data_IF_793016187110
#
_entry.id   IF_793016187110
#
_cell.length_a   1.000
_cell.length_b   1.000
_cell.length_c   1.000
_cell.angle_alpha   90.00
_cell.angle_beta   90.00
_cell.angle_gamma   90.00
#
_symmetry.space_group_name_H-M   'P 1'
#
loop_
_entity.id
_entity.type
_entity.pdbx_description
1 polymer ?
#
# COMPACT_ATOMS: atom_id res chain seq x y z
N UNK A 1 7.43 3.52 -2.10
CA UNK A 1 5.88 2.94 -1.66
C UNK A 1 6.34 1.36 -1.49
N UNK A 2 6.71 0.14 -2.51
CA UNK A 2 7.04 -0.79 -2.52
C UNK A 2 7.64 -1.58 -1.17
N UNK A 3 8.77 -0.82 -1.04
CA UNK A 3 9.76 -1.26 0.34
C UNK A 3 8.39 -0.91 1.33
N UNK A 4 7.94 0.15 1.81
CA UNK A 4 7.44 0.07 3.07
C UNK A 4 6.16 -1.09 2.70
N UNK A 5 5.68 -1.21 1.75
CA UNK A 5 5.03 -2.42 1.98
C UNK A 5 5.52 -3.38 2.24
N UNK A 6 6.31 -4.25 1.39
CA UNK A 6 7.38 -5.35 1.86
C UNK A 6 7.30 -5.45 3.46
N UNK A 7 8.42 -3.94 3.80
CA UNK A 7 8.54 -4.65 5.07
C UNK A 7 7.78 -4.41 5.88
N UNK A 8 5.99 -3.91 5.77
CA UNK A 8 5.07 -3.52 6.65
C UNK A 8 4.71 -5.52 6.85
N UNK A 9 4.39 -6.13 5.93
CA UNK A 9 4.29 -7.41 5.71
C UNK A 9 5.38 -8.56 6.00
N UNK A 10 6.51 -7.92 6.36
CA UNK A 10 7.62 -8.97 6.15
C UNK A 10 7.88 -10.67 6.52
N UNK A 11 6.74 -11.01 6.90
CA UNK A 11 6.92 -11.96 7.22
C UNK A 11 6.07 -13.10 5.93
N UNK A 12 5.72 -12.56 5.03
CA UNK A 12 5.07 -12.59 3.59
C UNK A 12 6.16 -12.87 2.90
N UNK A 13 6.49 -14.36 2.08
CA UNK A 13 7.58 -14.06 1.28
C UNK A 13 6.79 -14.32 -0.21
N UNK A 14 5.38 -14.03 -0.42
CA UNK A 14 4.86 -13.58 -2.03
C UNK A 14 4.76 -12.23 -2.00
N UNK A 15 4.93 -11.64 -1.39
CA UNK A 15 4.66 -9.70 -1.63
C UNK A 15 5.87 -9.52 -2.40
N UNK A 16 6.45 -10.09 -2.68
CA UNK A 16 7.80 -9.51 -3.86
C UNK A 16 7.18 -9.88 -5.20
N UNK A 17 6.44 -11.11 -5.33
CA UNK A 17 5.44 -11.37 -6.18
C UNK A 17 4.46 -10.38 -6.28
N UNK A 18 4.08 -10.03 -4.86
CA UNK A 18 2.58 -9.44 -5.55
C UNK A 18 2.99 -7.80 -6.11
N UNK A 19 4.38 -7.37 -5.21
CA UNK A 19 4.77 -6.08 -6.41
C UNK A 19 4.97 -6.25 -7.98
N UNK A 20 5.79 -7.38 -7.94
CA UNK A 20 5.89 -7.16 -9.28
C UNK A 20 4.84 -7.82 -10.32
N UNK A 21 3.91 -8.53 -9.88
CA UNK A 21 2.66 -8.41 -10.63
C UNK A 21 1.67 -7.20 -10.54
N UNK A 22 1.95 -6.03 -9.91
CA UNK A 22 1.31 -4.73 -10.29
C UNK A 22 2.63 -4.07 -10.37
N UNK A 23 3.36 -3.89 -11.27
CA UNK A 23 4.10 -3.93 -12.29
C UNK A 23 3.85 -4.19 -13.58
N UNK A 24 3.26 -4.83 -13.43
CA UNK A 24 2.77 -5.90 -14.91
C UNK A 24 3.53 -6.79 -15.04
N UNK A 25 4.44 -7.80 -14.94
CA UNK A 25 5.10 -8.72 -14.72
C UNK A 25 3.92 -9.95 -14.15
N UNK A 26 3.36 -10.36 -14.77
CA UNK A 26 2.42 -11.42 -14.44
C UNK A 26 3.46 -13.49 -14.42
N UNK A 27 4.29 -13.01 -14.96
CA UNK A 27 5.28 -14.47 -14.89
C UNK A 27 5.94 -14.33 -13.84
N UNK A 28 5.89 -15.71 -13.00
CA UNK A 28 7.02 -16.18 -11.82
C UNK A 28 8.29 -17.34 -12.41
N UNK A 29 9.21 -15.87 -12.82
CA UNK A 29 10.07 -16.62 -13.70
C UNK A 29 11.46 -15.96 -12.88
N UNK A 30 12.37 -17.08 -13.07
CA UNK A 30 13.81 -16.69 -12.57
C UNK A 30 14.22 -15.56 -12.71
N UNK A 31 13.95 -15.18 -14.45
CA UNK A 31 14.70 -13.77 -14.71
C UNK A 31 13.64 -12.44 -14.11
N UNK A 32 12.32 -12.64 -14.06
CA UNK A 32 11.54 -11.82 -13.42
C UNK A 32 11.92 -11.52 -11.84
N UNK A 33 12.53 -12.08 -11.21
CA UNK A 33 13.03 -12.39 -9.81
C UNK A 33 14.16 -11.53 -9.64
N UNK A 34 15.08 -11.68 -10.70
CA UNK A 34 16.74 -10.75 -10.41
C UNK A 34 16.29 -9.82 -10.87
N UNK A 35 15.08 -9.08 -11.87
CA UNK A 35 14.90 -7.64 -12.16
C UNK A 35 14.47 -6.94 -10.21
N UNK A 36 14.34 -7.36 -9.59
CA UNK A 36 13.91 -6.79 -8.43
C UNK A 36 15.50 -6.29 -7.23
N UNK A 37 16.25 -6.78 -8.06
CA UNK A 37 17.84 -6.69 -7.60
C UNK A 37 18.59 -5.74 -7.85
N UNK A 38 19.47 -4.93 -7.67
CA UNK A 38 20.27 -3.59 -7.99
C UNK A 38 21.19 -4.50 -9.57
N UNK A 39 20.45 -3.84 -10.58
CA UNK A 39 21.63 -4.23 -11.79
C UNK A 39 20.85 -5.77 -11.93
N UNK A 40 19.55 -6.29 -11.91
CA UNK A 40 19.47 -7.10 -12.09
C UNK A 40 19.95 -8.63 -11.83
N UNK A 41 20.88 -8.05 -10.94
CA UNK A 41 21.96 -9.00 -10.34
C UNK A 41 21.54 -10.10 -8.85
N UNK A 42 21.14 -11.31 -9.33
CA UNK A 42 20.50 -12.06 -8.18
C UNK A 42 21.65 -12.62 -7.05
N UNK A 43 23.03 -11.77 -7.12
CA UNK A 43 23.77 -11.91 -5.84
C UNK A 43 24.08 -11.52 -5.06
N UNK A 44 23.25 -10.14 -5.85
CA UNK A 44 22.78 -8.78 -4.26
C UNK A 44 21.44 -8.94 -3.54
N UNK A 45 21.35 -8.23 -2.29
CA UNK A 45 20.33 -8.50 -1.61
C UNK A 45 19.72 -6.96 -1.58
N UNK A 46 18.41 -7.34 -1.25
CA UNK A 46 17.44 -6.13 -0.77
C UNK A 46 17.60 -5.90 0.61
N UNK A 47 18.18 -5.18 1.20
CA UNK A 47 18.04 -4.72 2.65
C UNK A 47 16.74 -3.63 2.57
N UNK A 48 16.21 -3.64 3.79
CA UNK A 48 15.34 -2.75 3.93
C UNK A 48 14.93 -2.78 5.65
N UNK A 49 15.23 -1.19 5.78
CA UNK A 49 14.94 -1.30 7.48
C UNK A 49 14.19 0.07 7.54
N UNK A 50 13.23 0.04 8.81
CA UNK A 50 12.13 1.00 9.02
C UNK A 50 12.40 1.39 10.61
N UNK A 51 12.50 2.04 11.04
CA UNK A 51 12.23 2.86 12.38
C UNK A 51 10.77 3.41 12.90
N UNK A 52 10.65 3.32 13.70
CA UNK A 52 9.41 3.58 14.30
C UNK A 52 8.93 2.98 15.36
N UNK A 53 7.59 2.61 15.94
CA UNK A 53 7.58 2.64 17.52
C UNK A 53 7.67 0.82 17.91
N UNK A 54 8.28 0.38 16.14
CA UNK A 54 8.73 -1.11 16.30
C UNK A 54 9.70 -1.22 15.02
N UNK A 55 11.23 -1.34 15.66
CA UNK A 55 12.27 -1.55 14.29
C UNK A 55 12.10 -2.60 13.76
N UNK A 56 12.31 -2.59 12.06
CA UNK A 56 11.63 -3.51 11.54
C UNK A 56 12.75 -3.63 10.19
N UNK A 57 13.58 -4.72 10.37
CA UNK A 57 14.76 -4.81 9.48
C UNK A 57 14.15 -6.11 8.69
N UNK A 58 14.66 -6.19 7.10
CA UNK A 58 14.11 -6.86 6.66
C UNK A 58 15.53 -7.32 5.37
N UNK A 59 15.34 -8.45 5.29
CA UNK A 59 16.60 -8.96 3.95
C UNK A 59 15.92 -9.53 3.22
N UNK A 60 16.09 -9.84 1.85
CA UNK A 60 15.62 -10.29 0.64
C UNK A 60 16.61 -11.23 0.03
N UNK A 61 16.98 -12.23 0.04
CA UNK A 61 17.56 -12.44 -1.40
C UNK A 61 17.18 -13.61 -1.92
N UNK A 62 17.39 -13.73 -3.32
CA UNK A 62 17.26 -14.98 -4.17
C UNK A 62 18.02 -16.36 -4.11
N UNK A 63 17.14 -17.49 -4.27
CA UNK A 63 17.76 -18.38 -4.00
C UNK A 63 17.78 -19.40 -5.30
N UNK A 64 18.74 -20.40 -5.48
CA UNK A 64 18.80 -21.04 -6.71
C UNK A 64 19.26 -22.03 -5.61
N UNK A 65 18.51 -23.45 -5.98
CA UNK A 65 19.01 -25.26 -5.61
C UNK A 65 19.33 -25.55 -6.65
N UNK A 66 20.39 -26.09 -7.08
CA UNK A 66 21.11 -27.45 -7.53
C UNK A 66 20.47 -28.24 -6.61
N UNK A 67 19.85 -29.28 -7.44
CA UNK A 67 18.84 -30.67 -7.03
C UNK A 67 19.79 -31.23 -5.58
N UNK A 68 20.48 -30.78 -4.64
CA UNK A 68 20.62 -31.24 -3.30
C UNK A 68 20.38 -30.64 -1.95
N UNK A 69 19.24 -30.98 -1.74
CA UNK A 69 19.27 -30.39 -0.20
C UNK A 69 19.26 -29.12 0.30
N UNK A 70 17.83 -28.98 -0.15
CA UNK A 70 16.68 -28.01 0.94
C UNK A 70 16.03 -28.51 2.18
N UNK A 71 16.54 -28.21 3.07
CA UNK A 71 15.95 -29.19 4.19
C UNK A 71 15.21 -27.93 5.04
N UNK A 72 14.06 -27.68 4.37
CA UNK A 72 12.63 -27.09 5.20
C UNK A 72 12.20 -28.81 5.82
N UNK A 73 12.18 -28.63 7.46
CA UNK A 73 11.50 -29.44 8.08
C UNK A 73 10.15 -29.70 7.46
N UNK A 74 10.29 -31.31 7.18
CA UNK A 74 8.96 -31.77 7.15
C UNK A 74 8.42 -31.79 5.74
N UNK A 75 9.05 -31.46 4.59
CA UNK A 75 9.02 -32.22 3.01
C UNK A 75 9.16 -33.07 2.76
N UNK A 76 8.13 -34.06 3.15
CA UNK A 76 8.11 -35.46 2.60
C UNK A 76 8.49 -35.57 0.99
N UNK A 77 9.25 -35.10 0.15
CA UNK A 77 9.14 -35.27 -1.24
C UNK A 77 9.46 -37.15 -1.81
N UNK A 78 8.07 -36.89 -2.58
CA UNK A 78 8.12 -38.72 -3.31
C UNK A 78 9.44 -38.94 -4.04
N UNK A 79 9.88 -40.08 -3.91
CA UNK A 79 11.13 -40.53 -4.77
C UNK A 79 10.91 -39.95 -6.16
N UNK A 80 11.53 -39.85 -7.19
CA UNK A 80 11.98 -39.27 -8.25
C UNK A 80 11.91 -38.21 -9.08
N UNK A 81 12.44 -37.28 -8.64
CA UNK A 81 12.87 -36.01 -8.98
C UNK A 81 14.02 -36.09 -10.09
N UNK A 82 14.63 -36.24 -11.41
CA UNK A 82 15.53 -35.78 -12.44
C UNK A 82 15.67 -34.47 -11.76
N UNK A 83 17.12 -33.65 -11.65
CA UNK A 83 17.60 -32.44 -11.37
C UNK A 83 16.73 -31.55 -11.43
N UNK A 84 15.76 -31.17 -10.91
CA UNK A 84 15.10 -29.61 -11.21
C UNK A 84 15.61 -28.08 -10.78
N UNK A 85 15.95 -27.66 -11.51
CA UNK A 85 16.24 -26.26 -10.74
C UNK A 85 15.21 -25.77 -9.92
N UNK A 86 15.14 -25.27 -8.82
CA UNK A 86 14.79 -24.57 -7.66
C UNK A 86 15.24 -23.05 -8.10
N UNK A 87 14.43 -22.38 -7.89
CA UNK A 87 14.60 -21.16 -7.75
C UNK A 87 13.47 -20.14 -6.98
N UNK A 88 14.03 -19.02 -6.30
CA UNK A 88 13.10 -18.71 -5.73
C UNK A 88 13.30 -17.50 -4.61
N UNK A 89 12.34 -16.93 -3.35
CA UNK A 89 12.99 -16.01 -2.49
C UNK A 89 13.13 -16.12 -1.01
N UNK A 90 13.93 -15.94 -0.51
CA UNK A 90 14.14 -16.13 0.76
C UNK A 90 14.11 -14.85 1.73
N UNK A 91 12.83 -14.41 2.59
CA UNK A 91 13.05 -12.94 3.10
C UNK A 91 13.75 -13.65 4.77
N UNK A 92 14.48 -13.10 5.69
CA UNK A 92 14.89 -12.70 6.06
C UNK A 92 14.83 -11.46 6.88
N UNK A 93 14.28 -11.81 8.42
CA UNK A 93 13.53 -10.43 9.26
C UNK A 93 13.90 -10.62 10.27
N UNK A 94 13.82 -9.29 11.43
CA UNK A 94 14.18 -9.21 12.48
C UNK A 94 13.22 -7.64 13.23
N UNK A 95 12.27 -7.95 14.29
CA UNK A 95 11.47 -7.13 14.94
C UNK A 95 12.01 -6.67 15.77
N UNK A 96 12.11 -5.16 16.37
CA UNK A 96 12.23 -4.44 17.49
C UNK A 96 13.98 -4.85 18.23
N UNK A 97 14.05 -5.12 19.02
CA UNK A 97 15.56 -5.43 19.56
C UNK A 97 15.96 -6.98 19.45
N UNK A 98 15.13 -7.60 18.97
CA UNK A 98 14.60 -9.33 19.23
C UNK A 98 16.24 -9.45 18.24
N UNK A 99 16.99 -10.60 18.93
CA UNK A 99 18.17 -10.85 18.75
C UNK A 99 17.79 -12.45 17.21
N UNK A 100 16.38 -12.64 17.61
CA UNK A 100 15.93 -13.82 16.76
C UNK A 100 15.76 -13.52 15.22
N UNK A 101 16.46 -13.97 14.30
CA UNK A 101 16.16 -13.81 12.72
C UNK A 101 14.59 -14.52 12.52
N UNK A 102 13.99 -13.99 11.97
CA UNK A 102 13.07 -15.33 11.11
C UNK A 102 13.05 -14.99 9.49
N UNK A 103 12.69 -16.59 9.27
CA UNK A 103 12.95 -16.92 7.88
C UNK A 103 11.87 -17.12 7.24
N UNK A 104 11.30 -16.84 6.27
CA UNK A 104 10.38 -16.68 4.84
C UNK A 104 10.74 -17.45 3.48
N UNK A 105 10.23 -18.16 2.58
CA UNK A 105 10.62 -18.84 1.67
C UNK A 105 9.18 -18.91 0.62
N UNK A 106 9.63 -18.18 -0.83
CA UNK A 106 8.96 -19.00 -2.04
C UNK A 106 10.11 -19.49 -2.74
N UNK A 107 9.34 -20.75 -2.83
CA UNK A 107 10.52 -21.61 -3.89
C UNK A 107 9.71 -21.50 -4.88
N UNK A 108 9.85 -21.87 -6.09
CA UNK A 108 9.35 -22.19 -7.87
C UNK A 108 9.93 -23.10 -8.26
N UNK A 109 9.12 -24.59 -8.49
CA UNK A 109 9.88 -25.93 -8.40
C UNK A 109 9.42 -25.87 -10.08
N UNK A 110 10.67 -26.26 -11.20
CA UNK A 110 10.51 -26.86 -12.86
C UNK A 110 9.93 -25.46 -13.12
N UNK A 111 9.93 -25.80 -14.92
CA UNK A 111 9.75 -24.60 -15.94
C UNK A 111 7.63 -24.93 -15.86
N UNK A 112 7.25 -23.94 -14.89
CA UNK A 112 5.85 -23.38 -15.43
C UNK A 112 5.19 -23.12 -14.12
N UNK A 113 4.15 -21.90 -14.22
CA UNK A 113 3.26 -21.31 -13.58
C UNK A 113 2.64 -21.76 -12.02
N UNK A 114 2.45 -23.35 -11.95
CA UNK A 114 1.87 -23.97 -10.84
C UNK A 114 2.74 -24.38 -9.55
N UNK A 115 4.16 -24.70 -9.47
CA UNK A 115 4.23 -25.36 -8.30
C UNK A 115 5.13 -24.44 -7.16
N UNK A 116 4.64 -23.23 -7.13
CA UNK A 116 5.45 -22.47 -6.07
C UNK A 116 5.14 -23.04 -4.26
N UNK A 117 5.77 -23.64 -3.50
CA UNK A 117 5.69 -23.77 -1.75
C UNK A 117 6.29 -22.76 -1.84
N UNK A 118 5.80 -22.55 -0.15
CA UNK A 118 5.63 -21.23 0.47
C UNK A 118 5.48 -21.59 1.61
N UNK A 119 7.14 -21.67 2.73
CA UNK A 119 7.47 -21.42 4.17
C UNK A 119 7.37 -20.09 4.72
N UNK A 120 6.94 -20.40 5.63
CA UNK A 120 6.18 -19.16 6.59
C UNK A 120 6.75 -19.75 8.21
N UNK A 121 7.77 -18.85 8.84
CA UNK A 121 8.29 -18.77 9.97
C UNK A 121 7.60 -18.94 10.94
N UNK A 122 6.42 -20.00 11.43
CA UNK A 122 5.63 -20.23 12.16
C UNK A 122 5.83 -19.60 13.41
N UNK A 123 7.15 -19.37 13.73
CA UNK A 123 7.35 -18.65 15.21
C UNK A 123 7.09 -17.16 15.48
N UNK A 124 7.19 -16.90 14.27
CA UNK A 124 6.22 -14.96 14.34
C UNK A 124 4.84 -15.18 13.79
N UNK A 125 4.40 -14.03 13.74
CA UNK A 125 2.70 -13.62 13.16
C UNK A 125 2.61 -12.44 13.27
N UNK A 126 2.34 -11.75 12.16
CA UNK A 126 2.68 -10.72 11.59
C UNK A 126 1.17 -9.97 12.20
N UNK A 127 1.12 -9.11 13.07
CA UNK A 127 0.31 -8.19 13.54
C UNK A 127 -0.19 -6.69 12.50
N UNK A 128 0.89 -5.98 11.96
CA UNK A 128 0.67 -5.00 11.26
C UNK A 128 -0.31 -5.83 9.74
N UNK A 129 -1.39 -4.62 9.60
CA UNK A 129 -2.27 -5.12 8.05
C UNK A 129 -1.40 -3.96 7.41
N UNK A 130 -1.02 -4.02 6.02
CA UNK A 130 -1.01 -3.39 5.44
C UNK A 130 -1.54 -3.55 4.22
N UNK A 131 -1.86 -2.53 3.10
CA UNK A 131 -2.31 -2.62 1.99
C UNK A 131 -1.89 -1.22 1.14
N UNK A 132 -1.27 -1.88 -0.35
CA UNK A 132 -0.55 -1.21 -1.05
C UNK A 132 -1.45 -0.97 -2.28
N UNK A 133 -2.01 0.26 -2.74
CA UNK A 133 -2.78 0.50 -3.99
C UNK A 133 -2.11 1.50 -4.87
N UNK A 134 -2.00 0.44 -6.13
CA UNK A 134 -1.42 1.35 -7.41
C UNK A 134 -2.66 2.01 -7.77
N UNK A 135 -2.36 3.15 -8.50
CA UNK A 135 -2.79 4.58 -8.95
C UNK A 135 -4.00 3.16 -9.88
N UNK A 136 -3.83 2.39 -10.47
CA UNK A 136 -5.05 1.86 -11.38
C UNK A 136 -6.19 1.02 -10.56
N UNK A 137 -5.81 0.30 -10.03
CA UNK A 137 -6.28 -0.47 -8.67
C UNK A 137 -7.55 0.10 -7.67
N UNK A 138 -7.52 1.45 -7.60
CA UNK A 138 -8.06 2.37 -6.32
C UNK A 138 -9.76 1.94 -6.46
N UNK A 139 -10.15 1.51 -7.00
CA UNK A 139 -12.08 1.41 -7.53
C UNK A 139 -11.81 -0.37 -8.06
N UNK A 140 -10.52 -1.16 -7.49
CA UNK A 140 -10.91 -2.28 -7.60
C UNK A 140 -11.64 -3.11 -6.83
N UNK A 141 -12.95 -3.84 -6.62
CA UNK A 141 -13.31 -4.49 -5.40
C UNK A 141 -14.54 -4.01 -4.99
N UNK A 142 -15.08 -2.64 -5.25
CA UNK A 142 -15.50 -1.49 -4.35
C UNK A 142 -16.39 -2.31 -3.82
N UNK A 143 -17.36 -3.16 -4.63
CA UNK A 143 -18.76 -3.36 -4.02
C UNK A 143 -18.47 -4.53 -3.04
N UNK A 144 -17.47 -5.93 -3.50
CA UNK A 144 -17.43 -6.16 -2.16
C UNK A 144 -17.06 -6.18 -0.98
N UNK A 145 -16.24 -5.39 -0.87
CA UNK A 145 -15.21 -4.33 0.28
C UNK A 145 -16.46 -4.29 1.04
N UNK A 146 -17.11 -3.00 0.06
CA UNK A 146 -18.52 -2.56 0.92
C UNK A 146 -19.59 -3.54 1.11
N UNK A 147 -19.49 -4.21 0.62
CA UNK A 147 -20.87 -5.32 0.91
C UNK A 147 -20.01 -6.02 2.21
N UNK A 148 -18.97 -6.03 2.81
CA UNK A 148 -18.61 -6.56 3.75
C UNK A 148 -18.77 -5.73 4.93
N UNK A 149 -18.52 -4.71 4.94
CA UNK A 149 -18.87 -3.04 5.41
C UNK A 149 -20.26 -3.18 6.22
N UNK A 150 -21.12 -3.14 5.02
CA UNK A 150 -22.53 -3.31 5.32
C UNK A 150 -23.37 -4.85 6.37
N UNK A 151 -22.74 -5.23 5.89
CA UNK A 151 -22.84 -7.14 6.65
C UNK A 151 -22.47 -6.57 8.39
N UNK A 152 -21.31 -5.79 8.58
CA UNK A 152 -21.02 -5.73 9.86
C UNK A 152 -21.66 -4.48 10.38
N UNK A 153 -22.84 -3.90 9.33
CA UNK A 153 -23.34 -2.70 10.13
C UNK A 153 -22.20 -1.11 10.70
N UNK A 154 -21.89 -1.16 9.89
CA UNK A 154 -20.17 -0.23 9.46
C UNK A 154 -20.03 0.89 8.79
N UNK A 155 -21.30 0.99 7.63
CA UNK A 155 -21.01 1.76 6.78
C UNK A 155 -21.40 3.42 7.08
N UNK A 156 -22.07 3.72 8.55
CA UNK A 156 -21.86 4.98 8.79
C UNK A 156 -20.90 5.99 8.79
N UNK A 157 -20.06 5.43 9.29
CA UNK A 157 -18.94 6.28 9.07
C UNK A 157 -18.31 6.73 7.62
N UNK A 158 -18.46 5.92 6.61
CA UNK A 158 -17.98 6.04 5.22
C UNK A 158 -19.25 7.19 4.71
N UNK A 159 -20.52 6.87 4.94
CA UNK A 159 -21.60 7.80 4.68
C UNK A 159 -21.43 9.01 5.00
N UNK A 160 -20.99 9.53 6.50
CA UNK A 160 -20.22 10.88 7.32
C UNK A 160 -19.51 10.91 6.67
N UNK A 161 -18.56 10.53 6.37
CA UNK A 161 -17.28 11.42 5.56
C UNK A 161 -17.73 11.52 3.99
N UNK A 162 -18.05 10.97 3.24
CA UNK A 162 -18.88 11.14 2.11
C UNK A 162 -19.73 12.52 1.73
N UNK A 163 -20.31 12.92 2.92
CA UNK A 163 -21.47 13.89 3.23
C UNK A 163 -20.52 14.90 2.74
N UNK A 164 -19.27 15.15 3.85
CA UNK A 164 -18.70 16.22 3.74
C UNK A 164 -18.35 16.99 1.96
N UNK A 165 -18.05 16.15 1.52
CA UNK A 165 -17.53 16.03 -0.09
C UNK A 165 -19.00 16.65 -1.13
N UNK A 166 -19.83 15.80 -0.83
CA UNK A 166 -21.03 16.00 -1.20
C UNK A 166 -22.42 15.89 -0.40
N UNK A 167 -22.37 16.75 0.38
CA UNK A 167 -23.95 17.38 1.50
C UNK A 167 -25.07 16.73 1.10
N UNK A 168 -25.66 16.46 0.11
CA UNK A 168 -26.94 15.97 -0.70
C UNK A 168 -27.14 14.50 -0.46
N UNK A 169 -25.93 13.76 -0.08
CA UNK A 169 -25.65 12.47 0.33
C UNK A 169 -26.05 11.96 1.68
N UNK A 170 -27.42 11.70 1.48
CA UNK A 170 -28.41 10.68 2.39
C UNK A 170 -28.22 9.47 3.12
N UNK A 171 -27.71 8.63 1.87
CA UNK A 171 -27.45 7.70 2.38
C UNK A 171 -26.88 6.47 0.92
N UNK A 172 -26.45 5.16 1.48
CA UNK A 172 -25.41 4.51 0.01
C UNK A 172 -26.23 2.69 0.54
N UNK A 173 -26.42 2.56 -1.08
CA UNK A 173 -26.70 0.95 -0.54
C UNK A 173 -26.10 -0.13 -1.80
N UNK A 174 -26.23 -1.01 -1.50
CA UNK A 174 -25.51 -2.08 -2.49
C UNK A 174 -26.66 -2.89 -2.98
N UNK A 175 -27.07 -2.77 -4.08
CA UNK A 175 -28.03 -3.65 -5.15
C UNK A 175 -27.31 -4.21 -6.22
N UNK A 176 -27.68 -5.43 -5.96
CA UNK A 176 -26.98 -6.56 -6.74
C UNK A 176 -25.15 -6.34 -6.63
N UNK A 177 -24.50 -6.10 -7.79
CA UNK A 177 -23.35 -5.46 -7.61
C UNK A 177 -22.79 -3.60 -7.91
N UNK A 178 -23.93 -3.23 -7.60
CA UNK A 178 -23.90 -1.60 -7.83
C UNK A 178 -23.75 -0.88 -6.42
N UNK A 179 -23.26 -0.19 -6.47
CA UNK A 179 -23.18 1.06 -5.13
C UNK A 179 -24.43 1.81 -5.82
N UNK A 180 -25.36 2.26 -5.38
CA UNK A 180 -26.25 3.18 -5.53
C UNK A 180 -26.44 4.07 -4.04
N UNK A 181 -26.47 5.38 -5.40
CA UNK A 181 -26.62 6.57 -3.66
C UNK A 181 -27.92 7.16 -3.98
N UNK A 182 -28.10 7.72 -3.08
CA UNK A 182 -29.90 8.15 -2.66
C UNK A 182 -28.67 9.76 -2.41
N UNK A 183 -29.01 11.24 -3.15
CA UNK A 183 -28.85 12.61 -3.05
C UNK A 183 -29.83 13.25 -2.87
N UNK A 184 -31.01 12.66 -2.78
CA UNK A 184 -32.40 13.18 -2.74
C UNK A 184 -33.64 13.48 -4.06
N UNK A 185 -32.71 12.79 -4.96
CA UNK A 185 -33.55 12.32 -6.43
C UNK A 185 -34.92 11.26 -6.42
N UNK A 186 -35.52 11.39 -6.73
CA UNK A 186 -36.87 10.36 -7.03
C UNK A 186 -36.23 8.95 -6.64
N UNK A 187 -35.53 8.64 -7.88
CA UNK A 187 -34.45 7.31 -7.76
C UNK A 187 -33.17 7.04 -7.11
N UNK A 188 -32.69 6.72 -6.55
CA UNK A 188 -31.28 6.33 -6.34
C UNK A 188 -30.47 5.93 -7.68
N UNK A 189 -29.31 7.10 -7.43
CA UNK A 189 -28.66 7.10 -8.78
C UNK A 189 -27.40 6.24 -8.18
N UNK A 190 -26.60 5.52 -9.61
CA UNK A 190 -25.21 4.84 -9.56
C UNK A 190 -24.15 5.92 -8.79
N UNK A 191 -23.29 5.66 -7.99
CA UNK A 191 -21.92 6.41 -7.54
C UNK A 191 -21.41 6.96 -8.58
N UNK A 192 -21.41 6.02 -9.70
CA UNK A 192 -20.47 5.70 -10.83
C UNK A 192 -20.60 7.84 -11.72
N UNK A 193 -21.95 8.05 -11.11
CA UNK A 193 -22.29 9.10 -11.53
C UNK A 193 -22.44 10.61 -11.06
N UNK A 194 -21.65 10.40 -9.42
CA UNK A 194 -21.45 11.42 -8.67
C UNK A 194 -20.39 12.11 -9.38
N UNK A 195 -19.60 11.59 -10.33
CA UNK A 195 -18.24 12.10 -10.67
C UNK A 195 -16.91 11.10 -10.30
N UNK A 196 -15.63 11.60 -10.70
CA UNK A 196 -14.74 10.36 -10.22
C UNK A 196 -13.98 10.45 -9.03
N UNK A 197 -14.05 12.14 -8.35
CA UNK A 197 -13.82 12.40 -7.06
C UNK A 197 -14.22 11.58 -5.86
N UNK A 198 -15.75 11.74 -6.03
CA UNK A 198 -16.17 10.64 -4.72
C UNK A 198 -15.86 9.50 -4.70
N UNK A 199 -16.07 8.85 -6.04
CA UNK A 199 -15.73 7.49 -6.15
C UNK A 199 -14.08 6.89 -5.84
N UNK A 200 -13.54 7.89 -5.99
CA UNK A 200 -11.88 8.14 -5.49
C UNK A 200 -11.73 8.07 -3.79
N UNK A 201 -12.78 8.83 -3.31
CA UNK A 201 -12.95 8.57 -1.77
C UNK A 201 -13.41 7.91 -1.38
N UNK A 202 -14.35 7.35 -1.90
CA UNK A 202 -15.31 6.58 -1.54
C UNK A 202 -13.76 4.85 -1.50
N UNK A 203 -13.53 4.79 -2.62
CA UNK A 203 -12.34 3.46 -2.73
C UNK A 203 -11.35 3.93 -1.65
N UNK A 204 -10.77 4.47 -0.92
CA UNK A 204 -9.73 5.26 0.12
C UNK A 204 -10.58 4.95 1.07
N UNK A 205 -11.84 5.34 1.96
CA UNK A 205 -12.15 4.84 2.68
C UNK A 205 -12.62 3.45 3.21
N UNK A 206 -12.88 2.46 1.84
CA UNK A 206 -12.71 1.55 1.97
C UNK A 206 -12.01 0.54 2.48
N UNK A 207 -10.17 1.07 1.87
CA UNK A 207 -9.35 0.71 1.79
C UNK A 207 -9.06 0.99 3.49
N UNK A 208 -9.02 2.13 3.78
CA UNK A 208 -8.99 2.75 4.98
C UNK A 208 -9.34 2.05 6.47
N UNK A 209 -10.57 1.68 5.88
CA UNK A 209 -11.02 0.68 6.54
C UNK A 209 -10.56 -0.61 7.03
N UNK A 210 -10.67 -1.21 6.12
CA UNK A 210 -9.85 -2.61 5.59
C UNK A 210 -8.57 -2.83 6.29
N UNK A 211 -7.98 -1.40 6.62
CA UNK A 211 -6.49 -1.22 7.32
C UNK A 211 -6.35 -0.59 8.39
N UNK A 212 -7.69 -0.94 9.37
CA UNK A 212 -8.28 -0.10 10.48
C UNK A 212 -6.56 -0.67 11.51
N UNK A 213 -6.14 0.30 12.24
CA UNK A 213 -4.91 0.12 12.87
C UNK A 213 -3.39 -0.46 12.55
N UNK A 214 -3.40 -0.03 11.01
CA UNK A 214 -2.45 -0.46 10.24
C UNK A 214 -1.73 0.34 9.34
N UNK A 215 -1.63 0.18 7.58
CA UNK A 215 -0.38 0.92 7.21
C UNK A 215 -1.57 0.91 6.05
N UNK A 216 -1.79 2.12 4.93
CA UNK A 216 -2.58 2.04 3.72
C UNK A 216 -1.23 2.71 3.07
N UNK A 217 -1.02 2.35 2.07
CA UNK A 217 -0.19 3.19 0.83
C UNK A 217 -0.64 3.23 -0.48
N UNK A 218 -0.71 4.26 -1.21
CA UNK A 218 -1.51 4.57 -2.01
C UNK A 218 -0.40 5.61 -3.07
N UNK A 219 -0.53 4.78 -4.37
CA UNK A 219 0.94 5.42 -5.74
C UNK A 219 0.28 6.32 -6.15
N UNK A 220 0.05 7.43 -6.90
CA UNK A 220 -0.44 8.55 -7.49
C UNK A 220 -1.82 8.61 -7.38
N UNK A 221 -1.79 9.42 -5.87
CA UNK A 221 -3.47 9.13 -5.29
C UNK A 221 -4.24 10.44 -5.91
N UNK A 222 -3.31 11.66 -6.71
CA UNK A 222 -4.51 12.62 -7.51
C UNK A 222 -4.58 12.28 -8.82
N UNK A 223 -4.35 11.12 -9.49
CA UNK A 223 -4.44 10.66 -10.93
C UNK A 223 -6.30 10.94 -10.90
N UNK A 224 -6.28 11.54 -12.06
CA UNK A 224 -7.50 11.78 -12.24
C UNK A 224 -8.61 12.78 -11.68
N UNK A 225 -8.26 13.03 -10.36
CA UNK A 225 -8.53 14.48 -9.65
C UNK A 225 -8.29 15.90 -10.21
N UNK A 226 -9.32 16.49 -9.84
CA UNK A 226 -9.30 18.19 -10.64
C UNK A 226 -8.75 18.74 -9.18
N UNK A 227 -8.01 19.85 -9.28
CA UNK A 227 -7.47 20.36 -8.58
C UNK A 227 -8.14 21.02 -7.26
N UNK A 228 -9.71 21.47 -7.69
CA UNK A 228 -10.65 22.21 -7.10
C UNK A 228 -11.33 21.13 -6.01
N UNK A 229 -11.42 20.32 -5.77
CA UNK A 229 -11.44 18.66 -5.08
C UNK A 229 -10.47 18.62 -4.08
N UNK A 230 -9.40 19.00 -4.14
CA UNK A 230 -8.11 18.64 -3.29
C UNK A 230 -7.90 18.44 -1.85
N UNK A 231 -8.11 19.94 -1.61
CA UNK A 231 -8.59 20.71 -0.19
C UNK A 231 -9.42 19.75 0.50
N UNK A 232 -10.81 19.55 0.01
CA UNK A 232 -11.72 18.72 0.72
C UNK A 232 -11.61 17.21 1.25
N UNK A 233 -10.81 16.82 -0.02
CA UNK A 233 -10.45 15.36 0.02
C UNK A 233 -9.34 15.08 1.18
N UNK A 234 -8.32 15.95 1.37
CA UNK A 234 -7.22 15.88 2.43
C UNK A 234 -8.32 15.83 3.80
N UNK A 235 -9.13 16.87 3.79
CA UNK A 235 -10.03 17.19 4.87
C UNK A 235 -10.82 15.85 5.58
N UNK A 236 -11.60 15.15 4.59
CA UNK A 236 -12.04 13.50 4.87
C UNK A 236 -11.02 12.90 4.98
N UNK A 237 -10.12 12.21 3.85
CA UNK A 237 -9.16 11.38 4.07
C UNK A 237 -8.59 11.39 6.08
N UNK A 238 -8.08 12.77 5.85
CA UNK A 238 -7.31 12.95 7.63
C UNK A 238 -7.78 12.89 8.80
N UNK A 239 -9.13 12.79 8.77
CA UNK A 239 -10.66 12.75 9.65
C UNK A 239 -10.60 11.14 9.32
N UNK A 240 -10.72 10.43 8.29
CA UNK A 240 -10.77 9.04 8.46
C UNK A 240 -9.73 8.40 8.75
N UNK A 241 -8.66 8.70 8.52
CA UNK A 241 -6.89 8.30 8.55
C UNK A 241 -7.24 7.74 10.45
N UNK A 242 -7.16 9.13 11.15
CA UNK A 242 -7.39 9.40 12.52
C UNK A 242 -8.26 8.50 12.69
N UNK A 243 -9.53 7.93 12.90
CA UNK A 243 -10.77 7.21 13.36
C UNK A 243 -10.12 5.77 13.02
N UNK A 244 -9.83 5.53 11.35
CA UNK A 244 -9.34 4.43 11.92
C UNK A 244 -8.01 3.98 12.42
N UNK A 245 -7.19 4.86 12.80
CA UNK A 245 -5.98 4.48 12.99
C UNK A 245 -5.17 4.34 11.83
N UNK A 246 -5.25 4.91 10.87
CA UNK A 246 -4.08 4.34 9.87
C UNK A 246 -3.46 4.85 9.57
N UNK A 247 -1.89 4.61 9.35
CA UNK A 247 -0.50 5.24 9.06
C UNK A 247 -0.70 5.72 7.21
N UNK A 248 -0.58 6.45 6.76
CA UNK A 248 -0.74 6.79 5.47
C UNK A 248 0.35 7.08 4.61
N UNK A 249 0.81 6.18 3.67
CA UNK A 249 1.94 6.77 3.00
C UNK A 249 1.09 6.66 1.38
N UNK A 250 1.57 8.06 0.78
CA UNK A 250 1.45 8.21 -0.18
C UNK A 250 1.97 9.10 -1.02
N UNK A 251 2.08 8.70 -2.60
CA UNK A 251 3.28 9.21 -3.50
C UNK A 251 1.74 10.29 -4.75
N UNK A 252 2.65 11.12 -5.47
CA UNK A 252 1.93 12.06 -6.12
C UNK A 252 3.51 12.95 -6.69
N UNK A 253 3.00 12.92 -8.08
CA UNK A 253 3.43 13.87 -9.01
C UNK A 253 2.76 15.20 -9.10
N UNK A 254 1.81 15.56 -8.39
CA UNK A 254 0.80 16.90 -8.73
C UNK A 254 1.68 17.07 -7.18
N UNK A 255 1.61 18.59 -7.80
CA UNK A 255 1.79 20.20 -7.14
C UNK A 255 0.39 20.80 -6.33
N UNK A 256 -0.62 20.47 -7.18
CA UNK A 256 -2.11 20.35 -7.14
C UNK A 256 -2.61 19.81 -5.75
N UNK A 257 -2.03 18.42 -5.40
CA UNK A 257 -2.31 18.07 -4.07
C UNK A 257 -1.80 18.37 -2.68
N UNK A 258 -0.34 18.69 -3.33
CA UNK A 258 0.74 19.38 -2.25
C UNK A 258 -0.18 20.51 -1.54
N UNK A 259 -0.55 21.09 -2.76
CA UNK A 259 -1.28 22.69 -2.48
C UNK A 259 -2.68 22.31 -1.72
N UNK A 260 -3.10 21.49 -2.03
CA UNK A 260 -4.49 20.92 -1.24
C UNK A 260 -4.47 20.74 0.32
N UNK A 261 -3.30 19.69 0.64
CA UNK A 261 -3.05 19.48 1.65
C UNK A 261 -2.48 21.03 2.18
N UNK A 262 -1.55 21.51 1.99
CA UNK A 262 -1.43 22.60 2.97
C UNK A 262 -2.29 23.74 2.81
N UNK A 263 -3.07 23.95 1.79
CA UNK A 263 -4.29 24.68 2.05
C UNK A 263 -5.26 24.27 3.15
N UNK A 264 -5.58 23.13 3.16
CA UNK A 264 -6.36 22.47 4.60
C UNK A 264 -5.93 22.74 5.55
N UNK A 265 -4.45 22.22 6.18
CA UNK A 265 -3.86 22.48 7.07
C UNK A 265 -3.34 23.89 7.68
N UNK A 266 -3.84 24.82 6.67
CA UNK A 266 -3.36 26.56 7.05
C UNK A 266 -5.31 26.93 7.82
N UNK A 267 -6.07 25.78 8.12
CA UNK A 267 -7.59 25.99 8.21
C UNK A 267 -7.36 25.59 9.70
N UNK A 268 -8.20 26.56 10.86
CA UNK A 268 -8.09 26.48 12.01
C UNK A 268 -8.94 24.96 12.89
N UNK A 269 -9.51 24.21 12.04
CA UNK A 269 -10.19 22.80 12.21
C UNK A 269 -9.04 21.91 12.02
N UNK A 270 -7.61 21.71 11.21
CA UNK A 270 -7.26 21.38 11.15
C UNK A 270 -5.57 20.98 11.87
N UNK A 271 -5.56 22.08 12.99
CA UNK A 271 -4.65 22.63 13.61
C UNK A 271 -4.20 21.28 14.58
N UNK A 272 -4.86 20.62 14.70
CA UNK A 272 -4.68 19.12 15.14
C UNK A 272 -3.81 18.02 14.56
N UNK A 273 -3.82 18.16 13.27
CA UNK A 273 -2.71 17.29 12.03
C UNK A 273 -1.70 17.82 11.41
N UNK A 274 -1.45 19.41 11.76
CA UNK A 274 -0.17 19.85 11.44
C UNK A 274 1.26 19.31 12.03
N UNK A 275 1.06 18.45 13.28
CA UNK A 275 2.11 17.57 13.50
C UNK A 275 2.21 16.66 12.95
N UNK A 276 1.09 15.76 12.35
CA UNK A 276 0.97 14.45 11.67
C UNK A 276 1.14 14.25 10.47
N UNK A 277 1.53 15.60 10.06
CA UNK A 277 2.32 15.04 8.43
C UNK A 277 3.61 15.74 7.83
N UNK A 278 4.19 14.92 7.59
CA UNK A 278 5.40 15.20 6.90
C UNK A 278 5.59 14.40 5.22
N UNK A 279 6.07 15.72 4.50
CA UNK A 279 6.49 14.94 3.13
C UNK A 279 7.70 14.74 2.66
N UNK A 280 8.17 14.26 1.46
CA UNK A 280 9.25 13.72 1.45
C UNK A 280 9.48 14.17 -0.02
N UNK A 281 10.63 15.22 -0.26
CA UNK A 281 11.09 14.91 -1.76
C UNK A 281 11.88 13.82 -1.74
N UNK A 282 12.24 13.29 -2.88
CA UNK A 282 13.31 12.26 -3.00
C UNK A 282 14.07 13.01 -4.21
N UNK A 283 15.73 13.08 -3.88
CA UNK A 283 16.41 13.53 -4.87
C UNK A 283 17.43 12.78 -5.27
N UNK A 284 17.71 12.38 -6.79
CA UNK A 284 19.14 11.68 -7.18
C UNK A 284 20.34 12.52 -7.14
N UNK A 285 21.39 12.15 -6.49
CA UNK A 285 22.39 12.83 -6.72
C UNK A 285 23.20 12.26 -8.04
N UNK A 286 24.44 12.59 -8.07
CA UNK A 286 25.29 12.46 -8.84
C UNK A 286 26.11 11.04 -9.47
N UNK A 287 26.13 10.83 -7.86
CA UNK A 287 26.47 9.66 -7.47
C UNK A 287 25.56 8.71 -7.95
N UNK A 288 24.26 8.66 -8.03
CA UNK A 288 23.21 8.06 -8.07
C UNK A 288 22.67 7.83 -6.59
N UNK A 289 22.94 8.04 -5.64
CA UNK A 289 22.23 8.00 -4.33
C UNK A 289 20.93 8.73 -4.57
N UNK A 290 20.13 8.27 -3.93
CA UNK A 290 18.63 8.96 -3.57
C UNK A 290 18.78 9.43 -2.22
N UNK A 291 18.47 10.49 -2.14
CA UNK A 291 18.27 11.20 -0.80
C UNK A 291 16.65 11.72 -0.34
N UNK A 292 16.44 11.48 0.58
CA UNK A 292 15.07 12.17 1.05
C UNK A 292 15.18 13.71 1.80
N UNK A 293 14.31 14.25 0.95
CA UNK A 293 14.64 15.46 2.07
C UNK A 293 13.20 15.94 2.70
N UNK A 294 13.07 16.04 4.04
CA UNK A 294 11.85 15.97 5.07
C UNK A 294 10.85 17.50 4.77
N UNK A 295 10.05 17.75 4.73
CA UNK A 295 9.38 18.72 4.95
C UNK A 295 8.46 18.94 6.26
N UNK A 296 8.14 19.43 7.23
CA UNK A 296 7.20 19.64 8.04
C UNK A 296 6.30 20.50 7.97
N UNK A 297 5.20 20.84 8.11
CA UNK A 297 3.90 21.68 8.01
C UNK A 297 4.50 23.41 7.79
N UNK A 298 5.08 23.71 8.41
CA UNK A 298 5.84 24.85 8.54
C UNK A 298 6.93 25.12 7.03
N UNK A 299 7.82 23.88 6.77
CA UNK A 299 8.21 23.55 5.39
C UNK A 299 7.43 23.89 4.61
N UNK A 300 6.32 22.76 4.57
CA UNK A 300 5.08 23.14 3.28
C UNK A 300 4.88 24.03 3.39
N UNK A 301 4.05 25.58 3.80
CA UNK A 301 3.75 26.30 4.26
C UNK A 301 4.46 27.47 3.30
N UNK A 302 5.66 27.76 4.02
CA UNK A 302 6.37 28.27 3.67
C UNK A 302 6.46 28.48 1.67
N UNK A 303 7.22 26.86 1.33
CA UNK A 303 7.09 26.93 -0.12
C UNK A 303 5.62 27.21 -0.81
N UNK A 304 4.61 26.57 -0.20
CA UNK A 304 3.47 27.53 -1.02
C UNK A 304 3.91 28.85 -1.08
N UNK A 305 3.69 29.46 -0.22
CA UNK A 305 3.75 30.86 -0.37
C UNK A 305 4.92 31.21 -1.23
N UNK A 306 5.86 30.40 -1.41
CA UNK A 306 7.45 31.38 -1.96
C UNK A 306 6.49 30.36 -3.62
N UNK A 307 5.50 29.93 -3.90
CA UNK A 307 5.71 28.95 -5.66
C UNK A 307 6.74 28.36 -5.49
N UNK A 308 7.15 27.75 -4.70
CA UNK A 308 8.37 26.48 -5.05
C UNK A 308 7.67 25.42 -4.75
N UNK A 309 8.48 24.19 -5.69
CA UNK A 309 7.77 23.07 -6.04
C UNK A 309 8.52 21.71 -5.45
N UNK A 310 7.96 21.30 -4.51
CA UNK A 310 8.01 20.26 -4.05
C UNK A 310 7.82 18.75 -4.45
N UNK A 311 7.60 18.86 -5.70
CA UNK A 311 8.04 17.71 -6.59
C UNK A 311 8.94 17.25 -7.11
#
# INVERSE_FOLDING_TARGET
MESIFLVSGQSNPVLPVTVNNMRGFRNIEEETFALDFYEANPNNSIKIVADGDERREMRIDMIKSDSHGVALGDLKTGKSDAAQNHYGLRTSFRIGNSEIMYKSELLVVGEGKENGKVGIDKRYKENLYSRYIPSYQLLADVAEKFAEIVKKKQEAHIIEALRMIEPRLRDIQLVGHNIMVDVGFTQRLSINVLGDGIRKVFGILLAMHECSNGVLIIDEMDNGLHFSVMQKLWMVIMYAAKQYNVQMFVSTHSNDLVRGLVSWLQENEAELFRGLVSAYKLIRKENDEIVALRYDYEGLAYNKEQEIEIR
#
